data_IF_997333919172
#
_entry.id   IF_997333919172
#
_cell.length_a   1.000
_cell.length_b   1.000
_cell.length_c   1.000
_cell.angle_alpha   90.00
_cell.angle_beta   90.00
_cell.angle_gamma   90.00
#
_symmetry.space_group_name_H-M   'P 1'
#
loop_
_entity.id
_entity.type
_entity.pdbx_description
1 polymer ?
#
# COMPACT_ATOMS: atom_id res chain seq x y z
N UNK A 1 9.69 -5.32 -18.93
CA UNK A 1 9.29 -6.89 -18.67
C UNK A 1 7.80 -7.18 -18.90
N UNK A 2 7.41 -8.43 -19.96
CA UNK A 2 5.90 -8.74 -20.31
C UNK A 2 5.48 -8.86 -18.64
N UNK A 3 4.12 -9.08 -18.86
CA UNK A 3 3.13 -9.07 -17.96
C UNK A 3 3.10 -10.77 -17.38
N UNK A 4 3.19 -11.70 -18.03
CA UNK A 4 3.25 -12.42 -17.39
C UNK A 4 4.46 -13.25 -16.50
N UNK A 5 5.62 -12.53 -16.70
CA UNK A 5 6.72 -13.01 -15.55
C UNK A 5 6.62 -11.83 -14.40
N UNK A 6 5.14 -11.82 -14.26
CA UNK A 6 4.83 -10.94 -13.21
C UNK A 6 4.86 -12.30 -11.84
N UNK A 7 4.43 -12.19 -10.55
CA UNK A 7 5.53 -11.13 -10.10
C UNK A 7 6.87 -11.48 -10.05
N UNK A 8 7.40 -9.85 -10.11
CA UNK A 8 9.42 -9.92 -9.52
C UNK A 8 9.02 -9.81 -8.26
N UNK A 9 9.45 -11.16 -7.92
CA UNK A 9 9.79 -11.58 -6.33
C UNK A 9 11.00 -11.26 -5.86
N UNK A 10 11.11 -10.43 -4.55
CA UNK A 10 11.87 -10.08 -4.12
C UNK A 10 13.39 -10.78 -3.56
N UNK A 11 14.24 -10.78 -3.30
CA UNK A 11 15.27 -12.23 -2.67
C UNK A 11 15.44 -11.53 -1.11
N UNK A 12 15.50 -13.22 -0.84
CA UNK A 12 16.34 -12.28 0.48
C UNK A 12 17.78 -12.22 0.40
N UNK A 13 17.32 -11.15 1.45
CA UNK A 13 18.99 -10.68 1.60
C UNK A 13 19.18 -10.77 2.61
N UNK A 14 20.54 -10.42 3.50
CA UNK A 14 20.79 -10.43 5.03
C UNK A 14 20.64 -9.38 5.32
N UNK A 15 21.11 -7.98 4.98
CA UNK A 15 21.43 -6.70 5.08
C UNK A 15 20.33 -5.99 4.25
N UNK A 16 19.38 -5.57 5.26
CA UNK A 16 18.37 -4.87 4.43
C UNK A 16 18.56 -2.75 4.72
N UNK A 17 20.14 -2.87 5.47
CA UNK A 17 19.93 -1.31 5.96
C UNK A 17 20.77 -0.62 4.50
N UNK A 18 19.95 0.77 4.41
CA UNK A 18 20.50 1.53 3.62
C UNK A 18 21.81 2.00 3.72
N UNK A 19 22.90 1.47 2.90
CA UNK A 19 24.34 2.19 2.94
C UNK A 19 24.43 2.92 1.84
N UNK A 20 23.76 3.70 1.64
CA UNK A 20 24.05 4.53 0.15
C UNK A 20 23.46 4.55 -1.23
N UNK A 21 23.16 2.91 -1.65
CA UNK A 21 21.89 2.39 -2.04
C UNK A 21 21.39 1.85 -1.83
N UNK A 22 20.48 1.25 -2.82
CA UNK A 22 19.28 0.26 -2.50
C UNK A 22 19.71 -0.88 -2.09
N UNK A 23 19.15 -1.71 -1.21
CA UNK A 23 19.64 -3.13 -0.30
C UNK A 23 19.83 -4.08 -1.24
N UNK A 24 18.84 -3.94 -2.17
CA UNK A 24 18.74 -5.06 -3.63
C UNK A 24 19.91 -4.75 -4.68
N UNK A 25 20.63 -3.32 -4.61
CA UNK A 25 21.55 -3.78 -5.18
C UNK A 25 23.03 -4.57 -5.06
N UNK A 26 22.93 -4.97 -3.90
CA UNK A 26 24.19 -5.96 -3.34
C UNK A 26 24.25 -7.51 -3.81
N UNK A 27 22.60 -8.07 -4.54
CA UNK A 27 22.42 -9.33 -4.73
C UNK A 27 22.63 -9.14 -6.53
N UNK A 28 23.99 -9.36 -6.90
CA UNK A 28 24.20 -9.38 -8.17
C UNK A 28 23.29 -10.25 -8.74
N UNK A 29 23.03 -11.23 -8.22
CA UNK A 29 22.56 -12.46 -8.84
C UNK A 29 20.70 -12.27 -9.14
N UNK A 30 19.90 -11.97 -8.14
CA UNK A 30 18.84 -11.54 -8.78
C UNK A 30 19.01 -10.53 -9.68
N UNK A 31 20.00 -8.53 -9.62
CA UNK A 31 19.93 -8.26 -10.52
C UNK A 31 19.82 -8.47 -11.60
N UNK A 32 20.58 -9.57 -12.16
CA UNK A 32 21.39 -9.70 -13.85
C UNK A 32 20.64 -10.25 -13.93
N UNK A 33 19.39 -9.96 -15.41
CA UNK A 33 18.49 -10.40 -16.25
C UNK A 33 18.37 -10.22 -17.92
N UNK A 34 18.00 -11.02 -18.66
CA UNK A 34 17.91 -10.57 -20.22
C UNK A 34 17.03 -9.26 -20.31
N UNK A 35 17.27 -8.58 -21.36
CA UNK A 35 16.32 -7.64 -21.90
C UNK A 35 15.56 -8.72 -22.55
N UNK A 36 14.27 -8.66 -22.16
CA UNK A 36 13.27 -9.21 -22.46
C UNK A 36 12.95 -8.60 -24.27
N UNK A 37 13.40 -7.01 -24.40
CA UNK A 37 13.48 -7.05 -26.11
C UNK A 37 13.94 -7.08 -26.79
N UNK A 38 15.18 -7.14 -26.92
CA UNK A 38 17.03 -8.03 -27.53
C UNK A 38 17.36 -8.88 -27.03
N UNK A 39 17.06 -9.54 -25.59
CA UNK A 39 17.97 -10.67 -24.97
C UNK A 39 19.87 -10.29 -24.66
N UNK A 40 19.85 -9.11 -24.76
CA UNK A 40 21.22 -8.53 -24.61
C UNK A 40 21.40 -8.64 -22.70
N UNK A 41 22.60 -8.91 -22.33
CA UNK A 41 22.27 -8.19 -20.70
C UNK A 41 21.72 -6.89 -20.63
N UNK A 42 20.94 -7.26 -19.12
CA UNK A 42 20.09 -6.23 -18.55
C UNK A 42 20.26 -6.50 -17.08
N UNK A 43 19.41 -5.26 -16.36
CA UNK A 43 19.49 -5.27 -14.79
C UNK A 43 18.22 -4.70 -15.12
N UNK A 44 17.97 -5.80 -13.67
CA UNK A 44 16.46 -4.85 -12.82
C UNK A 44 16.42 -3.66 -12.34
N UNK A 45 15.64 -2.95 -11.86
CA UNK A 45 15.45 -1.82 -10.89
C UNK A 45 15.38 -2.09 -9.87
N UNK A 46 16.43 -1.80 -8.71
CA UNK A 46 16.99 -1.93 -7.42
C UNK A 46 15.86 -1.47 -6.62
N UNK A 47 15.39 0.20 -6.90
CA UNK A 47 14.01 0.73 -6.09
C UNK A 47 12.98 -0.10 -6.07
N UNK A 48 12.35 0.31 -4.59
CA UNK A 48 11.18 -0.29 -4.57
C UNK A 48 10.03 0.34 -4.32
N UNK A 49 8.87 0.29 -4.85
CA UNK A 49 7.66 1.34 -4.37
C UNK A 49 7.76 1.97 -3.16
N UNK A 50 7.06 2.91 -3.03
CA UNK A 50 6.78 3.28 -1.69
C UNK A 50 5.39 2.61 -1.28
N UNK A 51 5.24 2.57 0.40
CA UNK A 51 4.23 1.92 1.31
C UNK A 51 3.02 2.75 0.93
N UNK A 52 3.38 4.35 0.18
CA UNK A 52 1.99 4.96 -0.28
C UNK A 52 1.18 4.05 -1.60
N UNK A 53 2.51 3.52 -2.15
CA UNK A 53 1.56 3.37 -3.64
C UNK A 53 -0.02 2.06 -3.47
N UNK A 54 0.92 0.88 -2.50
CA UNK A 54 0.11 -0.11 -1.98
C UNK A 54 -1.44 0.50 -1.32
N UNK A 55 -0.83 1.59 -0.01
CA UNK A 55 -1.85 1.97 0.39
C UNK A 55 -3.01 2.87 -0.25
N UNK A 56 -2.51 3.27 -1.73
CA UNK A 56 -3.65 3.82 -2.34
C UNK A 56 -4.98 3.19 -2.74
N UNK A 57 -4.70 2.00 -2.98
CA UNK A 57 -5.91 1.19 -3.70
C UNK A 57 -6.30 -0.12 -2.62
N UNK A 58 -5.67 -0.35 -1.51
CA UNK A 58 -6.02 -1.38 -1.02
C UNK A 58 -7.73 -1.95 -0.68
N UNK A 59 -8.17 -0.78 -0.63
CA UNK A 59 -10.05 -0.67 -0.63
C UNK A 59 -10.26 -1.17 -2.03
N UNK A 60 -9.67 -1.16 -2.73
CA UNK A 60 -10.38 -1.65 -3.90
C UNK A 60 -10.52 -3.30 -3.99
N UNK A 61 -8.73 -3.45 -3.52
CA UNK A 61 -8.62 -5.51 -3.48
C UNK A 61 -9.64 -5.78 -2.47
N UNK A 62 -10.45 -5.47 -1.72
CA UNK A 62 -10.77 -5.49 -0.69
C UNK A 62 -12.34 -6.53 -1.32
N UNK A 63 -12.45 -5.79 -2.27
CA UNK A 63 -13.63 -6.30 -3.05
C UNK A 63 -13.38 -7.28 -3.63
N UNK A 64 -12.25 -7.58 -4.12
CA UNK A 64 -11.92 -8.99 -4.75
C UNK A 64 -10.61 -9.51 -4.63
N UNK A 65 -10.47 -10.27 -3.29
CA UNK A 65 -8.69 -10.00 -2.57
C UNK A 65 -7.94 -11.51 -3.28
N UNK A 66 -8.66 -12.61 -3.88
CA UNK A 66 -8.33 -13.61 -4.33
C UNK A 66 -7.92 -13.66 -6.01
N UNK A 67 -8.60 -12.77 -6.40
CA UNK A 67 -8.04 -12.99 -7.91
C UNK A 67 -6.79 -12.42 -8.43
N UNK A 68 -6.44 -13.76 -8.64
CA UNK A 68 -5.10 -13.81 -9.56
C UNK A 68 -4.51 -13.38 -11.02
N UNK A 69 -5.91 -13.50 -11.11
CA UNK A 69 -5.82 -12.69 -13.10
C UNK A 69 -5.75 -11.25 -13.33
N UNK A 70 -6.29 -10.22 -12.58
CA UNK A 70 -6.49 -9.05 -12.60
C UNK A 70 -6.17 -8.33 -10.68
N UNK A 71 -6.17 -7.00 -10.62
CA UNK A 71 -5.92 -6.74 -9.66
C UNK A 71 -7.19 -6.75 -8.68
N UNK A 72 -8.21 -6.10 -9.29
CA UNK A 72 -10.16 -7.01 -8.92
C UNK A 72 -10.60 -7.01 -10.32
N UNK A 73 -11.54 -7.30 -10.07
CA UNK A 73 -13.14 -7.54 -11.05
C UNK A 73 -13.38 -5.66 -10.74
N UNK A 74 -14.14 -4.84 -11.82
CA UNK A 74 -14.83 -3.99 -11.98
C UNK A 74 -15.83 -3.72 -11.48
N UNK A 75 -16.88 -4.98 -11.83
CA UNK A 75 -18.52 -5.49 -11.26
C UNK A 75 -18.41 -5.33 -10.11
N UNK A 76 -17.77 -6.08 -9.12
CA UNK A 76 -17.51 -6.54 -7.31
C UNK A 76 -17.06 -4.90 -6.73
N UNK A 77 -16.03 -3.93 -7.38
CA UNK A 77 -15.59 -2.69 -7.18
C UNK A 77 -16.91 -1.58 -6.90
N UNK A 78 -18.05 -1.67 -8.11
CA UNK A 78 -18.44 -1.08 -8.47
C UNK A 78 -19.45 -1.21 -7.75
N UNK A 79 -19.57 -2.47 -7.35
CA UNK A 79 -21.03 -3.19 -6.30
C UNK A 79 -20.95 -2.32 -5.09
N UNK A 80 -19.59 -2.22 -4.36
CA UNK A 80 -19.24 -2.28 -3.16
C UNK A 80 -18.86 -1.20 -3.30
N UNK A 81 -18.42 -0.60 -4.13
CA UNK A 81 -17.83 0.94 -3.53
C UNK A 81 -19.03 2.57 -4.47
N UNK A 82 -18.36 3.84 -4.25
CA UNK A 82 -17.32 4.15 -3.63
C UNK A 82 -17.54 3.32 -1.90
N UNK A 83 -16.57 3.59 -0.99
CA UNK A 83 -16.26 3.61 0.35
C UNK A 83 -17.79 4.36 1.14
N UNK A 84 -18.66 4.23 1.47
CA UNK A 84 -19.60 5.24 2.22
C UNK A 84 -18.97 5.99 3.35
N UNK A 85 -18.25 5.22 4.31
CA UNK A 85 -17.88 6.13 5.45
C UNK A 85 -16.37 5.50 5.98
N UNK A 86 -15.61 6.44 5.34
CA UNK A 86 -13.68 5.84 5.64
C UNK A 86 -13.36 6.91 7.12
N UNK A 87 -12.96 6.26 8.20
CA UNK A 87 -12.60 6.62 9.41
C UNK A 87 -11.11 6.09 9.60
N UNK A 88 -10.29 7.72 9.67
CA UNK A 88 -8.94 7.35 10.02
C UNK A 88 -8.74 8.66 10.70
N UNK A 89 -7.08 8.16 11.06
CA UNK A 89 -6.53 9.56 11.91
C UNK A 89 -6.44 10.51 11.09
N UNK A 90 -6.38 11.84 11.46
CA UNK A 90 -6.07 13.29 10.89
C UNK A 90 -4.63 13.39 10.58
N UNK A 91 -3.69 12.85 10.92
CA UNK A 91 -2.29 12.99 10.28
C UNK A 91 -2.64 12.41 8.82
N UNK A 92 -3.29 11.57 8.23
CA UNK A 92 -3.36 10.82 7.03
C UNK A 92 -3.89 11.44 6.38
N UNK A 93 -4.56 12.70 6.26
CA UNK A 93 -5.50 13.65 5.43
C UNK A 93 -4.57 14.43 4.47
N UNK A 94 -3.09 14.76 4.28
CA UNK A 94 -2.24 15.21 3.46
C UNK A 94 -1.53 13.94 2.59
N UNK A 95 -1.55 12.60 2.86
CA UNK A 95 -0.75 11.70 2.32
C UNK A 95 -1.73 11.10 1.91
N UNK A 96 -1.78 9.68 2.32
CA UNK A 96 -2.93 8.30 1.82
C UNK A 96 -4.02 9.13 1.26
N UNK A 97 -4.85 10.02 2.00
CA UNK A 97 -5.75 10.98 1.34
C UNK A 97 -5.91 11.08 -0.07
N UNK A 98 -4.55 11.86 -0.21
CA UNK A 98 -4.36 12.12 -1.48
C UNK A 98 -3.99 11.69 -2.84
N UNK A 99 -2.88 10.47 -2.49
CA UNK A 99 -2.74 9.53 -3.23
C UNK A 99 -4.26 8.20 -3.79
N UNK A 100 -4.73 8.00 -2.79
CA UNK A 100 -5.71 7.40 -2.67
C UNK A 100 -7.16 8.04 -3.82
N UNK A 101 -7.16 9.25 -3.95
CA UNK A 101 -8.12 10.01 -4.37
C UNK A 101 -7.33 10.06 -6.16
N UNK A 102 -5.68 10.17 -6.04
CA UNK A 102 -4.79 10.37 -7.49
C UNK A 102 -5.44 8.65 -8.17
N UNK A 103 -4.98 7.87 -7.45
CA UNK A 103 -4.99 6.39 -7.61
C UNK A 103 -6.58 6.12 -8.31
N UNK A 104 -8.12 6.42 -7.47
CA UNK A 104 -9.18 6.32 -8.10
C UNK A 104 -9.42 7.19 -9.27
N UNK A 105 -8.39 8.24 -9.28
CA UNK A 105 -8.75 8.85 -10.42
C UNK A 105 -8.67 8.32 -11.57
N UNK A 106 -6.95 8.46 -11.34
CA UNK A 106 -6.18 7.39 -12.90
C UNK A 106 -7.15 5.71 -13.35
N UNK A 107 -7.16 5.36 -12.06
CA UNK A 107 -8.22 4.19 -12.64
C UNK A 107 -9.66 4.00 -12.97
N UNK A 108 -10.61 5.42 -12.92
CA UNK A 108 -11.51 5.94 -13.30
C UNK A 108 -10.99 6.14 -14.66
N UNK A 109 -10.29 6.84 -15.21
CA UNK A 109 -9.36 7.58 -16.40
C UNK A 109 -9.33 5.83 -17.19
N UNK A 110 -8.96 5.10 -16.47
CA UNK A 110 -8.72 3.85 -17.46
C UNK A 110 -9.72 2.92 -17.67
N UNK A 111 -10.86 3.42 -16.95
CA UNK A 111 -12.51 2.33 -16.92
C UNK A 111 -12.49 1.35 -16.00
N UNK A 112 -11.48 1.54 -14.86
CA UNK A 112 -11.28 -0.12 -14.25
C UNK A 112 -12.63 0.10 -13.08
N UNK A 113 -12.55 1.20 -12.79
CA UNK A 113 -13.57 1.98 -11.96
C UNK A 113 -14.64 2.90 -12.23
N UNK A 114 -15.73 2.65 -11.83
CA UNK A 114 -17.20 3.64 -12.22
C UNK A 114 -17.54 4.63 -11.93
N UNK A 115 -16.61 5.10 -10.62
CA UNK A 115 -17.10 5.73 -9.47
C UNK A 115 -15.57 6.97 -9.22
N UNK A 116 -15.91 8.25 -9.01
CA UNK A 116 -14.41 8.84 -9.28
C UNK A 116 -13.48 9.87 -8.06
N UNK A 117 -14.32 9.15 -6.79
CA UNK A 117 -13.63 9.72 -5.44
C UNK A 117 -14.36 8.16 -4.49
N UNK A 118 -13.32 7.91 -3.64
CA UNK A 118 -12.72 6.10 -3.32
C UNK A 118 -13.53 6.45 -2.09
N UNK A 119 -13.58 7.87 -1.21
CA UNK A 119 -14.53 7.80 -0.20
C UNK A 119 -15.84 8.60 -0.06
N UNK A 120 -16.85 8.29 0.12
CA UNK A 120 -17.89 9.00 0.30
C UNK A 120 -18.24 10.18 1.14
N UNK A 121 -17.17 9.76 2.25
CA UNK A 121 -17.49 10.17 3.84
C UNK A 121 -16.21 10.06 4.19
N UNK A 122 -15.16 11.25 4.74
CA UNK A 122 -14.31 10.93 5.59
C UNK A 122 -14.22 11.48 7.05
N UNK A 123 -13.85 10.56 8.02
CA UNK A 123 -14.15 11.43 9.28
C UNK A 123 -12.60 10.95 10.26
N UNK A 124 -12.02 12.11 10.58
CA UNK A 124 -10.73 12.21 11.24
C UNK A 124 -11.20 11.84 12.31
N UNK A 125 -10.74 11.53 13.17
CA UNK A 125 -10.90 10.96 14.59
C UNK A 125 -9.99 11.31 14.99
N UNK A 126 -9.90 11.45 16.21
CA UNK A 126 -9.00 12.62 17.03
C UNK A 126 -7.99 11.57 18.09
N UNK A 127 -7.22 11.99 18.61
CA UNK A 127 -5.90 10.57 19.53
C UNK A 127 -6.36 10.21 20.87
N UNK A 128 -5.79 9.26 20.68
CA UNK A 128 -6.10 8.83 22.28
C UNK A 128 -4.86 9.29 23.27
N UNK A 129 -5.55 9.57 24.09
CA UNK A 129 -3.89 10.11 25.50
C UNK A 129 -4.56 9.72 26.55
N UNK A 130 -3.24 9.38 27.27
CA UNK A 130 -3.27 9.13 28.62
C UNK A 130 -1.93 10.31 28.81
N UNK A 131 -2.14 10.67 30.12
CA UNK A 131 -1.59 11.28 31.18
C UNK A 131 -0.91 13.08 30.28
N UNK A 132 -2.19 13.50 29.43
CA UNK A 132 -2.70 14.86 28.82
C UNK A 132 -1.54 14.82 27.97
N UNK A 133 -1.21 13.21 27.06
CA UNK A 133 -0.29 13.31 25.79
C UNK A 133 -1.01 12.55 25.17
N UNK A 134 -0.87 12.39 23.43
CA UNK A 134 -1.01 11.46 22.33
C UNK A 134 -0.43 10.04 23.27
N UNK A 135 -1.18 8.82 23.37
CA UNK A 135 -0.24 7.71 23.10
C UNK A 135 0.84 7.40 22.12
N UNK A 136 1.69 6.80 22.35
CA UNK A 136 3.00 6.76 21.45
C UNK A 136 3.74 5.61 22.41
N UNK A 137 4.57 4.79 21.29
CA UNK A 137 5.76 3.95 22.18
C UNK A 137 7.18 4.71 22.41
N UNK A 138 6.74 6.16 21.64
CA UNK A 138 8.14 6.78 21.97
C UNK A 138 8.24 7.64 23.40
N UNK A 139 7.05 7.72 23.68
CA UNK A 139 6.34 8.35 25.01
C UNK A 139 6.86 7.49 26.17
N UNK A 140 6.53 6.14 26.20
CA UNK A 140 6.13 5.37 26.86
C UNK A 140 5.12 4.99 27.63
N UNK A 141 4.07 5.37 26.95
CA UNK A 141 2.73 6.20 27.90
C UNK A 141 1.62 4.89 27.33
N UNK A 142 2.00 3.90 26.30
CA UNK A 142 1.05 3.02 25.40
C UNK A 142 0.46 2.03 26.60
N UNK A 143 -1.23 1.81 26.94
CA UNK A 143 -1.71 0.74 27.55
C UNK A 143 -2.61 0.15 26.71
N UNK A 144 -2.03 -1.32 26.29
CA UNK A 144 -2.61 -2.11 25.63
C UNK A 144 -3.75 -2.30 26.04
N UNK A 145 -4.87 -2.82 25.10
CA UNK A 145 -6.30 -3.51 25.34
C UNK A 145 -6.01 -4.83 25.93
N UNK A 146 -5.29 -5.64 26.14
CA UNK A 146 -5.05 -7.06 26.51
C UNK A 146 -5.33 -6.86 28.38
N UNK A 147 -4.62 -5.76 28.58
CA UNK A 147 -4.44 -5.39 30.33
C UNK A 147 -6.15 -5.24 30.70
N UNK A 148 -7.49 -4.97 29.86
CA UNK A 148 -8.47 -4.26 30.05
C UNK A 148 -8.98 -5.19 30.14
N UNK A 149 -8.92 -6.33 29.06
CA UNK A 149 -9.79 -7.63 28.59
C UNK A 149 -9.90 -8.55 29.48
N UNK A 150 -8.61 -9.04 30.11
CA UNK A 150 -7.93 -9.59 30.99
C UNK A 150 -9.27 -9.47 32.44
N UNK A 151 -9.42 -8.01 32.76
CA UNK A 151 -9.99 -7.34 33.77
C UNK A 151 -11.19 -7.04 34.19
N UNK A 152 -11.94 -6.75 33.04
CA UNK A 152 -13.89 -6.16 32.39
C UNK A 152 -14.04 -7.90 31.63
#
# INVERSE_FOLDING_TARGET
MPEEDLPVVLPEIEDYLPKGKAPLESNEEWMRVECPKCGGAGRREAETMDTFVDSSWYFLRYCDPHNDRAPFERELVDYWGPVDYYQGGVDHATMHMIYARFFQKALADLGLVGFREPFARFHGNGWVQYGGAKMSKSKGNVIGPDMFVDRY
#
